data_IF_582109851915
#
_entry.id   IF_582109851915
#
_cell.length_a   1.000
_cell.length_b   1.000
_cell.length_c   1.000
_cell.angle_alpha   90.00
_cell.angle_beta   90.00
_cell.angle_gamma   90.00
#
_symmetry.space_group_name_H-M   'P 1'
#
loop_
_entity.id
_entity.type
_entity.pdbx_description
1 polymer ?
#
# COMPACT_ATOMS: atom_id res chain seq x y z
N UNK A 1 -32.99 4.09 2.78
CA UNK A 1 -31.37 4.93 3.12
C UNK A 1 -30.94 5.27 1.72
N UNK A 2 -30.38 6.91 1.94
CA UNK A 2 -30.18 7.36 0.82
C UNK A 2 -28.53 7.08 0.36
N UNK A 3 -28.47 6.74 -0.60
CA UNK A 3 -27.54 5.97 -1.17
C UNK A 3 -26.37 7.06 -0.89
N UNK A 4 -24.91 6.41 -1.21
CA UNK A 4 -24.06 6.67 -0.98
C UNK A 4 -23.16 7.26 -1.76
N UNK A 5 -22.54 8.15 -1.86
CA UNK A 5 -21.45 9.40 -2.51
C UNK A 5 -19.78 8.93 -2.07
N UNK A 6 -19.35 8.55 -3.40
CA UNK A 6 -17.86 7.97 -3.01
C UNK A 6 -16.92 8.64 -3.85
N UNK A 7 -15.54 9.19 -3.10
CA UNK A 7 -14.44 9.98 -4.18
C UNK A 7 -13.76 9.16 -4.12
N UNK A 8 -13.10 8.42 -5.64
CA UNK A 8 -12.09 8.23 -5.76
C UNK A 8 -11.01 8.59 -6.12
N UNK A 9 -10.11 8.88 -5.47
CA UNK A 9 -8.81 10.09 -5.87
C UNK A 9 -7.64 8.94 -6.51
N UNK A 10 -7.63 8.73 -8.13
CA UNK A 10 -6.65 8.68 -8.90
C UNK A 10 -7.44 7.28 -9.75
N UNK A 11 -6.92 7.35 -11.10
CA UNK A 11 -7.58 6.75 -12.29
C UNK A 11 -6.51 5.45 -12.61
N UNK A 12 -5.38 5.26 -12.06
CA UNK A 12 -3.88 5.05 -12.68
C UNK A 12 -4.51 3.24 -13.08
N UNK A 13 -3.67 1.91 -12.60
CA UNK A 13 -4.42 0.46 -12.54
C UNK A 13 -5.25 0.22 -11.54
N UNK A 14 -4.70 0.55 -10.33
CA UNK A 14 -5.53 0.12 -9.21
C UNK A 14 -6.86 0.75 -9.22
N UNK A 15 -7.02 2.48 -9.54
CA UNK A 15 -8.11 3.02 -9.63
C UNK A 15 -9.37 1.95 -10.90
N UNK A 16 -8.63 1.63 -11.50
CA UNK A 16 -9.63 0.95 -13.06
C UNK A 16 -10.02 -0.08 -12.43
N UNK A 17 -9.09 -0.70 -11.57
CA UNK A 17 -9.67 -2.20 -10.83
C UNK A 17 -10.62 -1.99 -9.47
N UNK A 18 -10.15 -0.71 -8.89
CA UNK A 18 -11.43 -0.56 -7.78
C UNK A 18 -12.44 0.21 -8.44
N UNK A 19 -12.42 0.81 -9.42
CA UNK A 19 -13.91 1.19 -10.16
C UNK A 19 -14.72 0.18 -10.42
N UNK A 20 -14.11 -0.87 -11.15
CA UNK A 20 -15.39 -2.12 -11.33
C UNK A 20 -15.70 -2.55 -10.55
N UNK A 21 -15.32 -2.55 -9.06
CA UNK A 21 -16.12 -3.58 -8.06
C UNK A 21 -16.85 -2.13 -7.47
N UNK A 22 -16.75 -1.18 -7.08
CA UNK A 22 -17.40 0.30 -7.19
C UNK A 22 -18.62 0.33 -7.48
N UNK A 23 -18.58 0.27 -9.28
CA UNK A 23 -19.75 0.31 -9.86
C UNK A 23 -20.56 -1.00 -9.52
N UNK A 24 -20.33 -1.73 -9.12
CA UNK A 24 -20.91 -2.96 -9.14
C UNK A 24 -21.45 -2.96 -7.40
N UNK A 25 -21.13 -2.37 -6.31
CA UNK A 25 -21.54 -2.72 -4.91
C UNK A 25 -22.88 -1.55 -4.74
N UNK A 26 -24.03 -2.46 -3.92
CA UNK A 26 -25.11 -1.85 -3.66
C UNK A 26 -25.08 -1.03 -2.60
N UNK A 27 -25.94 0.24 -2.96
CA UNK A 27 -26.12 1.11 -1.94
C UNK A 27 -24.85 2.44 -2.50
N UNK A 28 -23.85 2.44 -3.68
CA UNK A 28 -23.39 3.30 -3.82
C UNK A 28 -24.22 4.13 -4.97
N UNK A 29 -25.05 5.35 -5.37
CA UNK A 29 -25.35 6.28 -5.87
C UNK A 29 -24.66 7.32 -6.91
N UNK A 30 -23.84 7.58 -6.54
CA UNK A 30 -22.37 8.62 -7.20
C UNK A 30 -21.28 8.31 -6.62
N UNK A 31 -20.64 7.99 -7.77
CA UNK A 31 -19.05 7.65 -7.90
C UNK A 31 -18.10 8.91 -8.95
N UNK A 32 -17.16 9.79 -7.76
CA UNK A 32 -16.47 10.56 -8.22
C UNK A 32 -15.14 10.17 -8.78
N UNK A 33 -15.10 10.03 -9.68
CA UNK A 33 -12.83 9.78 -10.00
C UNK A 33 -12.58 10.68 -10.68
N UNK A 34 -11.31 10.91 -10.29
CA UNK A 34 -10.47 12.32 -10.25
C UNK A 34 -9.20 11.91 -10.91
N UNK A 35 -8.69 12.02 -11.76
CA UNK A 35 -7.24 11.84 -12.29
C UNK A 35 -6.89 12.98 -12.88
N UNK A 36 -5.73 13.86 -12.99
CA UNK A 36 -5.29 14.64 -13.75
C UNK A 36 -4.13 13.94 -15.27
N UNK A 37 -4.02 12.73 -15.80
CA UNK A 37 -3.71 12.72 -16.81
C UNK A 37 -4.62 13.63 -18.14
N UNK A 38 -3.73 13.40 -19.57
CA UNK A 38 -4.84 13.83 -20.47
C UNK A 38 -5.17 12.52 -21.42
N UNK A 39 -6.93 13.36 -21.41
CA UNK A 39 -7.58 12.05 -22.04
C UNK A 39 -8.65 11.15 -20.83
N UNK A 40 -8.34 11.51 -19.50
CA UNK A 40 -8.82 11.20 -18.35
C UNK A 40 -10.47 11.32 -18.65
N UNK A 41 -11.18 12.05 -18.61
CA UNK A 41 -12.45 12.63 -18.91
C UNK A 41 -12.83 11.51 -20.26
N UNK A 42 -12.69 11.88 -20.85
CA UNK A 42 -13.41 10.94 -21.95
C UNK A 42 -12.70 9.03 -21.37
N UNK A 43 -11.97 8.77 -20.78
CA UNK A 43 -12.03 7.31 -20.79
C UNK A 43 -13.13 7.21 -19.39
N UNK A 44 -13.68 7.96 -18.87
CA UNK A 44 -14.63 8.41 -17.47
C UNK A 44 -15.49 7.91 -18.56
N UNK A 45 -15.83 9.15 -19.69
CA UNK A 45 -17.27 9.05 -20.04
C UNK A 45 -17.50 7.90 -21.47
N UNK A 46 -16.59 7.16 -21.80
CA UNK A 46 -16.34 5.66 -22.13
C UNK A 46 -16.82 4.36 -21.28
N UNK A 47 -17.13 4.53 -20.32
CA UNK A 47 -17.98 3.61 -19.30
C UNK A 47 -19.17 3.33 -19.17
N UNK A 48 -20.18 4.85 -19.76
CA UNK A 48 -21.32 4.95 -19.72
C UNK A 48 -22.13 4.74 -18.63
N UNK A 49 -21.54 4.47 -17.54
CA UNK A 49 -22.69 4.23 -16.27
C UNK A 49 -22.67 5.99 -15.56
N UNK A 50 -24.21 5.83 -15.59
CA UNK A 50 -24.69 7.89 -15.18
C UNK A 50 -24.20 7.73 -13.36
N UNK A 51 -23.91 6.65 -12.81
CA UNK A 51 -23.58 6.82 -11.35
C UNK A 51 -21.82 7.89 -11.38
N UNK A 52 -21.73 7.45 -12.89
CA UNK A 52 -20.14 7.65 -12.95
C UNK A 52 -19.66 9.14 -13.01
N UNK A 53 -19.06 9.84 -12.66
CA UNK A 53 -18.51 11.22 -12.68
C UNK A 53 -17.18 11.26 -13.02
N UNK A 54 -16.14 11.78 -14.09
CA UNK A 54 -15.20 12.23 -14.15
C UNK A 54 -14.78 14.06 -13.22
N UNK A 55 -14.00 14.43 -12.12
CA UNK A 55 -13.58 15.60 -12.00
C UNK A 55 -11.79 15.67 -12.01
N UNK A 56 -11.11 16.35 -12.97
CA UNK A 56 -9.93 16.73 -13.10
C UNK A 56 -9.31 17.59 -11.54
N UNK A 57 -8.57 16.97 -11.12
CA UNK A 57 -7.96 17.34 -9.88
C UNK A 57 -6.30 17.21 -10.08
N UNK A 58 -5.69 17.80 -9.71
CA UNK A 58 -4.44 18.08 -8.78
C UNK A 58 -4.46 17.91 -7.76
N UNK A 59 -3.51 16.28 -7.24
CA UNK A 59 -3.50 15.89 -6.11
C UNK A 59 -2.47 17.18 -4.98
N UNK A 60 -1.51 17.74 -5.78
CA UNK A 60 -0.67 18.68 -5.56
C UNK A 60 -1.36 20.18 -4.44
N UNK A 61 -2.63 20.20 -4.74
CA UNK A 61 -3.50 21.45 -4.99
C UNK A 61 -4.59 20.78 -3.99
N UNK A 62 -3.76 21.17 -2.34
CA UNK A 62 -4.94 20.99 -1.38
C UNK A 62 -6.12 21.27 -1.51
N UNK A 63 -6.76 22.69 -1.97
CA UNK A 63 -8.15 22.89 -2.21
C UNK A 63 -8.38 22.42 -3.43
N UNK A 64 -7.99 21.93 -4.50
CA UNK A 64 -8.99 20.70 -5.37
C UNK A 64 -9.61 20.02 -4.87
N UNK A 65 -8.17 18.92 -4.17
CA UNK A 65 -8.71 18.30 -3.38
C UNK A 65 -9.95 17.88 -2.21
N UNK A 66 -9.63 19.33 -1.51
CA UNK A 66 -10.89 19.79 -0.47
C UNK A 66 -12.33 19.84 -1.08
N UNK A 67 -12.16 20.80 -1.92
CA UNK A 67 -13.21 20.69 -3.01
C UNK A 67 -14.02 19.53 -3.19
N UNK A 68 -13.43 18.37 -3.89
CA UNK A 68 -14.02 17.41 -4.36
C UNK A 68 -14.37 16.37 -3.20
N UNK A 69 -13.13 16.32 -2.46
CA UNK A 69 -13.62 15.41 -1.08
C UNK A 69 -14.99 15.88 -0.06
N UNK A 70 -15.40 17.46 -0.12
CA UNK A 70 -16.38 17.75 0.62
C UNK A 70 -17.41 17.22 0.20
N UNK A 71 -18.25 16.42 1.91
CA UNK A 71 -20.21 15.89 1.70
C UNK A 71 -19.63 14.38 0.64
N UNK A 72 -18.40 14.00 0.39
CA UNK A 72 -18.39 12.57 0.18
C UNK A 72 -18.66 11.49 1.84
N UNK A 73 -19.31 10.44 1.21
CA UNK A 73 -19.31 9.39 2.60
C UNK A 73 -18.10 9.08 2.83
N UNK A 74 -17.17 8.62 1.92
CA UNK A 74 -15.96 7.97 1.91
C UNK A 74 -15.11 7.88 0.68
N UNK A 75 -14.08 8.32 0.86
CA UNK A 75 -12.68 8.68 -0.19
C UNK A 75 -12.05 7.60 -0.02
N UNK A 76 -11.62 7.47 -1.26
CA UNK A 76 -10.69 5.98 -1.84
C UNK A 76 -10.00 6.50 -2.03
N UNK A 77 -8.55 6.40 -1.78
CA UNK A 77 -7.20 6.88 -2.05
C UNK A 77 -6.15 5.92 -2.67
N UNK A 78 -6.00 6.23 -3.63
CA UNK A 78 -5.28 5.75 -4.50
C UNK A 78 -4.15 5.75 -5.20
N UNK A 79 -3.78 7.09 -4.90
CA UNK A 79 -2.96 8.22 -5.64
C UNK A 79 -1.43 7.63 -5.14
N UNK A 80 -0.18 8.12 -5.97
CA UNK A 80 1.52 7.85 -5.10
C UNK A 80 1.45 8.16 -3.84
N UNK A 81 1.92 6.85 -2.91
CA UNK A 81 2.45 7.72 -1.57
C UNK A 81 2.61 8.67 -0.88
N UNK A 82 3.32 9.54 -1.65
CA UNK A 82 3.58 11.28 -1.36
C UNK A 82 1.83 12.09 -0.83
N UNK A 83 0.93 11.27 -1.17
CA UNK A 83 -0.30 12.47 -0.85
C UNK A 83 -0.87 11.24 0.13
N UNK A 84 -0.60 10.14 0.40
CA UNK A 84 -1.69 9.16 1.57
C UNK A 84 -1.55 10.43 3.13
N UNK A 85 -0.38 10.72 3.49
CA UNK A 85 -0.80 11.31 4.71
C UNK A 85 -1.73 12.82 4.67
N UNK A 86 -0.87 13.77 3.64
CA UNK A 86 -2.05 14.76 2.76
C UNK A 86 -3.50 14.62 2.94
N UNK A 87 -3.81 13.46 2.19
CA UNK A 87 -5.28 13.28 2.36
C UNK A 87 -5.71 13.05 3.23
N UNK A 88 -4.93 12.15 3.98
CA UNK A 88 -6.06 11.43 5.56
C UNK A 88 -5.74 12.70 6.58
N UNK A 89 -4.94 13.76 6.22
CA UNK A 89 -4.96 15.09 7.04
C UNK A 89 -6.09 15.76 6.82
N UNK A 90 -6.76 15.88 5.20
CA UNK A 90 -7.30 16.62 4.78
C UNK A 90 -9.06 15.85 5.26
N UNK A 91 -9.13 14.33 4.86
CA UNK A 91 -10.05 13.34 5.59
C UNK A 91 -10.43 13.85 7.17
N UNK A 92 -9.60 13.85 7.85
CA UNK A 92 -9.72 14.38 9.61
C UNK A 92 -10.29 15.64 9.28
N UNK A 93 -9.87 16.98 8.64
CA UNK A 93 -10.53 18.02 8.76
C UNK A 93 -11.85 18.34 8.26
N UNK A 94 -12.40 17.35 6.93
CA UNK A 94 -13.42 17.14 6.49
C UNK A 94 -14.58 16.32 7.00
N UNK A 95 -13.69 15.71 7.53
CA UNK A 95 -14.81 14.63 8.86
C UNK A 95 -15.19 13.20 7.78
N UNK A 96 -14.47 12.94 6.73
CA UNK A 96 -15.02 11.99 5.96
C UNK A 96 -14.33 10.67 5.97
N UNK A 97 -15.15 9.67 5.51
CA UNK A 97 -14.06 8.40 5.53
C UNK A 97 -13.71 8.37 4.79
N UNK A 98 -12.12 7.23 5.25
CA UNK A 98 -10.96 7.34 3.78
C UNK A 98 -10.84 5.87 3.76
N UNK A 99 -10.58 5.28 3.05
CA UNK A 99 -9.84 4.05 2.64
C UNK A 99 -8.64 4.59 1.66
N UNK A 100 -7.49 3.46 2.08
CA UNK A 100 -6.11 4.03 1.73
C UNK A 100 -5.21 2.73 0.89
N UNK A 101 -4.69 2.21 -0.09
CA UNK A 101 -4.32 1.42 -0.35
C UNK A 101 -3.09 1.75 0.30
N UNK A 102 -2.67 2.65 0.83
CA UNK A 102 -0.71 3.44 1.35
C UNK A 102 -0.53 3.00 3.11
N UNK A 103 0.42 3.38 2.81
CA UNK A 103 0.62 3.23 4.71
C UNK A 103 0.89 4.82 4.41
N UNK A 104 0.53 5.37 5.61
CA UNK A 104 -0.02 6.59 5.48
C UNK A 104 1.28 7.14 6.24
N UNK A 105 1.92 6.43 6.85
CA UNK A 105 3.62 7.68 6.89
C UNK A 105 4.47 6.71 6.18
N UNK A 106 5.24 7.26 5.70
CA UNK A 106 6.23 6.68 4.90
C UNK A 106 7.51 5.72 5.41
N UNK A 107 7.51 4.70 5.48
CA UNK A 107 7.80 3.39 5.95
C UNK A 107 9.53 3.57 5.71
N UNK A 108 9.82 4.31 4.63
CA UNK A 108 11.33 4.49 4.15
C UNK A 108 12.29 6.07 4.77
N UNK A 109 11.21 7.02 5.69
CA UNK A 109 11.61 7.73 6.49
C UNK A 109 12.70 7.66 7.39
N UNK A 110 14.18 7.95 7.31
CA UNK A 110 14.86 7.40 8.53
C UNK A 110 15.26 8.55 9.29
N UNK A 111 14.86 9.73 9.11
CA UNK A 111 15.11 11.11 9.77
C UNK A 111 14.28 10.83 11.04
N UNK A 112 14.78 10.71 12.42
CA UNK A 112 14.05 10.47 13.81
C UNK A 112 13.28 11.29 14.12
N UNK A 113 13.08 12.51 13.55
CA UNK A 113 12.25 13.81 14.36
C UNK A 113 11.48 13.79 13.01
N UNK A 114 11.49 13.51 11.33
CA UNK A 114 10.34 13.38 10.81
C UNK A 114 9.47 12.15 11.25
N UNK A 115 9.97 10.87 11.27
CA UNK A 115 9.83 9.65 12.01
C UNK A 115 8.81 9.98 13.23
N UNK A 116 8.93 11.12 14.32
CA UNK A 116 8.39 11.27 15.21
C UNK A 116 7.00 12.00 14.82
N UNK A 117 7.40 13.06 14.29
CA UNK A 117 6.28 14.06 13.43
C UNK A 117 5.51 12.79 12.73
N UNK A 118 5.96 12.11 11.59
CA UNK A 118 4.79 11.45 10.90
C UNK A 118 4.33 10.56 12.63
N UNK A 119 4.15 10.45 13.40
CA UNK A 119 3.54 9.47 14.73
C UNK A 119 2.76 10.32 15.16
N UNK A 120 3.25 11.20 15.57
CA UNK A 120 2.41 12.20 16.03
C UNK A 120 1.01 12.83 15.49
N UNK A 121 1.08 13.32 13.78
CA UNK A 121 0.60 13.54 13.38
C UNK A 121 -0.65 12.37 12.79
N UNK A 122 -0.52 11.03 12.76
CA UNK A 122 -1.05 9.71 12.86
C UNK A 122 -2.07 9.40 14.28
N UNK A 123 -1.54 10.14 15.15
CA UNK A 123 -2.16 10.40 16.43
C UNK A 123 -2.75 11.19 16.56
N UNK A 124 -2.71 12.39 16.07
CA UNK A 124 -4.00 13.18 15.81
C UNK A 124 -4.91 13.64 15.04
N UNK A 125 -4.81 12.71 14.10
CA UNK A 125 -5.30 11.81 12.56
C UNK A 125 -6.42 11.06 13.55
N UNK A 126 -5.98 9.87 14.48
CA UNK A 126 -6.73 9.31 15.22
C UNK A 126 -7.57 9.83 15.99
N UNK A 127 -7.27 10.89 16.96
CA UNK A 127 -8.12 11.54 17.82
C UNK A 127 -8.81 12.10 17.07
N UNK A 128 -8.82 13.39 16.13
CA UNK A 128 -9.78 13.58 15.23
C UNK A 128 -11.23 12.66 14.40
N UNK A 129 -10.71 11.95 14.06
CA UNK A 129 -11.19 10.93 13.70
C UNK A 129 -12.34 10.34 14.33
N UNK A 130 -11.66 9.83 15.59
CA UNK A 130 -12.74 9.25 16.94
C UNK A 130 -13.83 10.21 17.09
N UNK A 131 -13.41 11.61 17.53
CA UNK A 131 -14.55 12.89 18.02
C UNK A 131 -15.62 12.93 16.95
N UNK A 132 -14.99 12.94 15.73
CA UNK A 132 -15.92 12.97 14.71
C UNK A 132 -16.77 11.81 14.09
N UNK A 133 -16.72 10.26 14.76
CA UNK A 133 -16.95 9.19 14.04
C UNK A 133 -16.86 8.87 13.19
N UNK A 134 -15.87 8.93 12.67
CA UNK A 134 -15.37 8.87 11.05
C UNK A 134 -13.90 7.92 11.54
N UNK A 135 -13.92 6.54 10.09
CA UNK A 135 -12.73 5.81 10.40
C UNK A 135 -11.90 5.86 9.21
N UNK A 136 -10.50 5.86 9.32
CA UNK A 136 -9.80 5.83 8.33
C UNK A 136 -9.01 3.82 8.44
N UNK A 137 -9.21 3.68 6.69
CA UNK A 137 -8.43 2.62 6.67
C UNK A 137 -7.09 2.55 5.70
N UNK A 138 -6.41 2.31 6.43
CA UNK A 138 -5.34 2.37 5.71
C UNK A 138 -4.82 0.83 5.49
N UNK A 139 -3.65 0.84 4.88
CA UNK A 139 -2.63 -0.60 4.07
C UNK A 139 -3.51 -1.50 3.42
N UNK A 140 -4.73 -0.45 2.85
CA UNK A 140 -6.01 -1.72 2.57
C UNK A 140 -5.77 -1.58 0.34
N UNK A 141 -4.46 -2.88 0.43
CA UNK A 141 -4.00 -3.21 -0.78
C UNK A 141 -3.68 -4.62 -0.82
N UNK A 142 -2.51 -4.77 -1.70
CA UNK A 142 -2.19 -6.15 -2.00
C UNK A 142 -0.94 -6.18 -0.48
N UNK A 143 -0.19 -5.32 -0.67
CA UNK A 143 1.33 -5.81 0.40
C UNK A 143 1.69 -3.77 0.26
N UNK A 144 0.84 -3.40 1.47
CA UNK A 144 0.61 -3.82 2.16
C UNK A 144 -1.46 -3.84 2.30
N UNK A 145 -1.54 -5.06 2.62
CA UNK A 145 -3.07 -5.08 2.94
C UNK A 145 -3.35 -6.85 2.85
N UNK A 146 -3.41 -7.38 2.19
CA UNK A 146 -4.15 -8.70 1.43
C UNK A 146 -3.00 -9.99 2.60
N UNK A 147 -1.60 -9.45 2.50
CA UNK A 147 -0.98 -10.22 3.04
C UNK A 147 -0.93 -9.96 4.48
N UNK A 148 -1.22 -8.73 5.22
CA UNK A 148 -1.52 -8.99 6.97
C UNK A 148 -2.79 -9.45 7.05
N UNK A 149 -3.85 -9.36 6.18
CA UNK A 149 -5.02 -9.96 6.63
C UNK A 149 -4.92 -11.93 6.24
N UNK A 150 -4.23 -12.38 5.76
CA UNK A 150 -3.73 -13.68 5.38
C UNK A 150 -2.29 -13.92 6.51
N UNK A 151 -1.56 -12.99 6.91
CA UNK A 151 -0.63 -13.30 8.06
C UNK A 151 -1.68 -13.29 9.43
N UNK A 152 -2.08 -12.31 9.72
CA UNK A 152 -3.30 -12.70 11.39
C UNK A 152 -3.74 -13.93 11.05
N UNK A 153 -4.13 -14.23 9.86
CA UNK A 153 -5.21 -15.79 9.45
C UNK A 153 -4.57 -16.75 10.25
N UNK A 154 -3.21 -16.71 9.10
CA UNK A 154 -2.19 -17.47 9.65
C UNK A 154 -1.92 -17.63 10.87
N UNK A 155 -1.35 -17.11 12.05
CA UNK A 155 -0.64 -17.08 12.85
C UNK A 155 -2.10 -17.37 14.00
N UNK A 156 -2.87 -16.71 13.81
CA UNK A 156 -4.52 -17.22 14.83
C UNK A 156 -4.50 -18.91 14.81
N UNK A 157 -4.16 -19.75 14.01
CA UNK A 157 -4.32 -20.81 14.17
C UNK A 157 -2.77 -21.79 14.87
N UNK A 158 -2.05 -20.52 15.16
CA UNK A 158 -1.23 -21.42 16.02
C UNK A 158 -1.21 -20.59 17.45
N UNK A 159 -0.77 -21.55 18.56
CA UNK A 159 -0.52 -21.11 19.92
C UNK A 159 1.08 -20.50 20.10
N UNK A 160 2.04 -20.95 19.49
CA UNK A 160 3.18 -20.25 19.77
C UNK A 160 3.88 -20.25 18.18
N UNK A 161 4.45 -18.56 17.89
CA UNK A 161 5.13 -18.22 16.57
C UNK A 161 6.38 -18.19 16.64
N UNK A 162 7.47 -19.36 16.17
CA UNK A 162 9.18 -19.02 16.58
C UNK A 162 9.46 -18.30 15.16
N UNK A 163 8.62 -18.76 13.75
CA UNK A 163 9.18 -18.47 12.56
C UNK A 163 8.28 -17.78 11.84
N UNK A 164 8.38 -17.04 11.05
CA UNK A 164 7.46 -16.29 10.00
C UNK A 164 7.71 -15.60 9.33
N UNK A 165 7.74 -15.89 7.64
CA UNK A 165 8.10 -15.71 6.72
C UNK A 165 7.59 -15.05 5.16
N UNK A 166 7.47 -14.01 5.18
CA UNK A 166 5.89 -13.50 4.26
C UNK A 166 6.63 -13.07 2.80
N UNK A 167 6.34 -13.22 1.50
CA UNK A 167 7.02 -13.03 0.07
C UNK A 167 5.83 -12.38 -0.73
N UNK A 168 5.94 -11.14 -0.76
CA UNK A 168 5.61 -10.51 -1.73
C UNK A 168 6.12 -10.61 -3.02
N UNK A 169 5.06 -10.89 -3.65
CA UNK A 169 5.01 -10.81 -5.01
C UNK A 169 4.28 -9.97 -6.28
N UNK A 170 5.43 -9.59 -7.62
CA UNK A 170 4.42 -9.28 -8.59
C UNK A 170 5.45 -9.11 -9.22
N UNK A 171 5.77 -9.71 -10.44
CA UNK A 171 6.71 -10.15 -11.49
C UNK A 171 5.85 -10.21 -12.82
N UNK A 172 6.20 -10.55 -14.28
CA UNK A 172 5.69 -11.03 -15.11
C UNK A 172 5.83 -12.38 -14.97
N UNK A 173 5.15 -12.99 -15.99
CA UNK A 173 5.43 -14.34 -16.47
C UNK A 173 6.76 -15.03 -17.32
N UNK A 174 7.25 -15.90 -16.71
CA UNK A 174 8.67 -16.23 -17.79
C UNK A 174 9.02 -15.61 -19.08
N UNK A 175 7.61 -16.11 -19.98
CA UNK A 175 7.87 -15.71 -21.49
C UNK A 175 7.28 -13.80 -21.67
N UNK A 176 6.94 -13.56 -20.59
CA UNK A 176 7.25 -11.89 -20.50
C UNK A 176 8.50 -11.13 -19.88
N UNK A 177 9.14 -12.50 -19.07
CA UNK A 177 10.50 -11.17 -18.80
C UNK A 177 11.31 -11.70 -19.15
N UNK A 178 11.35 -11.40 -20.44
CA UNK A 178 12.03 -11.10 -21.78
C UNK A 178 12.98 -9.32 -21.58
N UNK A 179 13.34 -9.19 -20.33
CA UNK A 179 14.35 -7.47 -20.20
C UNK A 179 15.30 -8.35 -19.28
N UNK A 180 16.70 -7.47 -19.64
CA UNK A 180 17.54 -7.57 -18.52
C UNK A 180 17.60 -7.46 -17.08
N UNK A 181 16.28 -7.22 -16.28
CA UNK A 181 15.86 -7.36 -15.20
C UNK A 181 14.83 -8.13 -14.97
N UNK A 182 14.08 -8.88 -16.13
CA UNK A 182 13.22 -9.76 -15.66
C UNK A 182 11.82 -9.10 -15.17
N UNK A 183 11.66 -7.91 -15.67
CA UNK A 183 10.71 -6.98 -14.21
C UNK A 183 10.08 -6.33 -15.61
N UNK A 184 8.47 -5.82 -15.06
CA UNK A 184 7.36 -4.77 -15.90
C UNK A 184 7.10 -3.98 -15.20
N UNK A 185 6.66 -2.94 -15.06
CA UNK A 185 6.09 -2.25 -14.01
C UNK A 185 5.08 -2.20 -14.21
N UNK A 186 4.12 -2.91 -13.36
CA UNK A 186 2.44 -2.74 -13.22
C UNK A 186 1.67 -1.78 -12.16
N UNK A 187 3.23 -0.87 -11.42
CA UNK A 187 2.73 0.22 -10.67
C UNK A 187 3.68 1.35 -10.55
N UNK A 188 3.53 2.18 -9.54
CA UNK A 188 4.55 3.59 -9.81
C UNK A 188 5.54 3.12 -10.28
N UNK A 189 6.44 3.35 -10.93
CA UNK A 189 7.73 3.22 -11.11
C UNK A 189 9.10 3.91 -9.89
N UNK A 190 8.72 5.37 -9.75
CA UNK A 190 9.08 5.66 -8.49
C UNK A 190 8.51 5.38 -7.30
N UNK A 191 7.31 4.51 -6.92
CA UNK A 191 7.36 3.42 -5.93
C UNK A 191 8.36 1.90 -5.85
N UNK A 192 8.24 1.97 -7.01
CA UNK A 192 9.35 0.62 -7.26
C UNK A 192 10.76 0.71 -7.13
N UNK A 193 11.58 1.94 -7.18
CA UNK A 193 12.48 2.39 -6.83
C UNK A 193 13.18 2.45 -5.54
N UNK A 194 11.76 3.76 -5.00
CA UNK A 194 11.52 3.98 -3.79
C UNK A 194 12.12 2.50 -2.77
N UNK A 195 11.00 1.52 -2.77
CA UNK A 195 10.77 1.05 -2.41
C UNK A 195 12.49 -0.72 -2.13
N UNK A 196 13.08 -0.19 -3.22
CA UNK A 196 14.50 -0.75 -3.63
C UNK A 196 15.46 0.26 -2.91
N UNK A 197 15.10 1.59 -2.12
CA UNK A 197 15.98 1.80 -1.31
C UNK A 197 15.29 2.11 -0.05
N UNK A 198 14.86 1.56 0.27
CA UNK A 198 14.18 1.17 1.84
C UNK A 198 14.73 0.86 2.41
N UNK A 199 15.58 0.62 4.21
CA UNK A 199 16.03 0.64 5.11
C UNK A 199 15.26 -1.12 5.74
N UNK A 200 15.13 -2.38 5.88
CA UNK A 200 14.67 -3.31 6.95
C UNK A 200 15.62 -3.94 7.80
N UNK A 201 14.60 -4.01 8.70
CA UNK A 201 14.11 -4.90 9.68
C UNK A 201 14.00 -6.67 9.65
N UNK A 202 14.94 -7.13 9.75
CA UNK A 202 14.45 -8.95 9.58
C UNK A 202 14.62 -9.20 11.17
N UNK A 203 14.17 -10.34 11.71
CA UNK A 203 14.35 -10.62 13.12
C UNK A 203 15.21 -12.06 13.12
N UNK A 204 16.41 -12.19 13.24
CA UNK A 204 17.33 -13.56 13.78
C UNK A 204 17.74 -13.84 14.79
N UNK A 205 17.51 -15.03 15.28
CA UNK A 205 17.74 -15.76 16.76
C UNK A 205 17.02 -15.10 18.02
N UNK A 206 15.99 -14.20 17.59
CA UNK A 206 15.11 -12.99 18.36
C UNK A 206 15.55 -11.87 18.61
N UNK A 207 16.43 -11.35 17.29
CA UNK A 207 17.63 -10.12 17.63
C UNK A 207 16.92 -9.15 16.28
N UNK A 208 16.52 -8.16 16.35
CA UNK A 208 16.32 -7.12 15.07
C UNK A 208 17.69 -6.90 14.60
N UNK A 209 17.97 -7.61 13.05
CA UNK A 209 18.92 -7.21 12.17
C UNK A 209 18.27 -5.95 11.20
N UNK A 210 19.39 -4.91 11.36
CA UNK A 210 19.15 -3.93 10.14
C UNK A 210 19.90 -4.12 9.23
N UNK A 211 19.46 -3.99 7.60
CA UNK A 211 19.65 -3.70 6.67
C UNK A 211 19.30 -2.45 5.97
N UNK A 212 20.88 -1.71 5.53
CA UNK A 212 20.83 -0.69 5.24
C UNK A 212 20.01 -0.49 3.89
N UNK A 213 19.76 -0.02 3.46
CA UNK A 213 19.18 0.62 1.91
C UNK A 213 20.30 0.19 0.78
N UNK A 214 21.11 0.73 0.77
CA UNK A 214 22.63 0.51 -0.38
C UNK A 214 22.83 -0.86 0.09
N UNK A 215 22.65 -2.01 0.92
CA UNK A 215 23.01 -3.16 1.03
C UNK A 215 21.83 -3.97 0.81
N UNK A 216 20.92 -3.61 0.22
CA UNK A 216 19.64 -4.36 0.45
C UNK A 216 19.58 -5.77 -0.37
N UNK A 217 20.54 -5.05 -1.94
CA UNK A 217 20.66 -6.08 -2.79
C UNK A 217 22.15 -6.70 -2.90
N UNK A 218 22.81 -6.90 -2.02
CA UNK A 218 24.07 -7.44 -1.50
C UNK A 218 23.26 -8.89 -1.14
N UNK A 219 24.94 -10.19 -1.13
CA UNK A 219 24.22 -11.52 -1.74
C UNK A 219 24.33 -12.13 -0.10
N UNK A 220 25.18 -11.03 1.09
CA UNK A 220 24.45 -11.26 2.39
C UNK A 220 22.79 -11.44 2.87
N UNK A 221 22.32 -10.46 2.39
CA UNK A 221 21.01 -10.09 2.66
C UNK A 221 20.04 -10.83 1.06
N UNK A 222 20.26 -11.12 -0.08
CA UNK A 222 19.16 -11.95 -0.66
C UNK A 222 19.45 -13.78 -0.58
N UNK A 223 18.64 -14.16 -0.70
CA UNK A 223 18.08 -15.90 -1.22
C UNK A 223 17.72 -16.26 -2.16
N UNK A 224 17.78 -17.35 -2.47
CA UNK A 224 16.93 -17.96 -3.72
C UNK A 224 15.49 -18.64 -2.72
N UNK A 225 14.16 -18.65 -3.12
CA UNK A 225 13.49 -19.29 -2.69
C UNK A 225 13.32 -20.22 -3.77
N UNK A 226 12.77 -21.66 -3.58
CA UNK A 226 12.27 -22.54 -4.42
C UNK A 226 10.97 -22.81 -4.72
N UNK A 227 10.10 -21.84 -5.44
CA UNK A 227 8.52 -22.63 -5.11
C UNK A 227 8.44 -22.63 -6.73
N UNK A 228 8.45 -24.39 -7.06
CA UNK A 228 7.95 -24.95 -8.38
C UNK A 228 6.65 -24.21 -8.74
N UNK A 229 5.82 -24.00 -7.95
CA UNK A 229 4.50 -23.47 -8.32
C UNK A 229 4.25 -22.34 -8.87
N UNK A 230 4.68 -21.29 -8.68
CA UNK A 230 5.47 -20.54 -9.09
C UNK A 230 6.36 -20.42 -10.85
N UNK A 231 6.94 -21.49 -11.38
CA UNK A 231 6.95 -21.94 -12.36
C UNK A 231 8.85 -21.58 -12.34
N UNK A 232 9.10 -21.40 -11.13
CA UNK A 232 11.17 -21.81 -10.70
C UNK A 232 11.29 -20.92 -9.54
N UNK A 233 12.27 -21.27 -9.78
CA UNK A 233 13.19 -20.49 -7.96
C UNK A 233 12.98 -18.46 -8.64
N UNK A 234 12.71 -17.91 -6.85
CA UNK A 234 12.74 -16.80 -6.83
C UNK A 234 13.75 -16.17 -6.37
N UNK A 235 14.10 -14.95 -6.70
CA UNK A 235 15.74 -14.07 -5.99
C UNK A 235 14.38 -13.56 -4.89
N UNK A 236 14.91 -13.26 -3.90
CA UNK A 236 14.27 -12.57 -2.77
C UNK A 236 14.98 -11.69 -2.44
N UNK A 237 14.43 -10.68 -1.46
CA UNK A 237 15.24 -9.90 -0.75
C UNK A 237 14.09 -8.78 0.26
N UNK A 238 14.95 -8.59 1.64
CA UNK A 238 13.81 -8.16 2.48
C UNK A 238 13.25 -6.71 2.23
N UNK A 239 12.22 -6.65 2.68
CA UNK A 239 11.12 -6.03 2.26
C UNK A 239 10.41 -5.11 3.46
N UNK A 240 10.64 -3.84 4.65
CA UNK A 240 10.18 -3.15 5.20
C UNK A 240 10.69 -3.85 6.64
N UNK A 241 10.03 -3.21 7.41
CA UNK A 241 10.74 -3.44 9.28
C UNK A 241 9.77 -4.99 9.88
N UNK A 242 10.51 -5.56 9.78
CA UNK A 242 10.05 -7.33 10.26
C UNK A 242 9.38 -6.93 11.31
N UNK A 243 10.28 -6.03 12.48
CA UNK A 243 10.01 -6.13 13.84
C UNK A 243 8.80 -5.21 14.36
N UNK A 244 8.78 -3.50 13.56
CA UNK A 244 7.34 -3.58 13.58
C UNK A 244 5.84 -4.21 13.42
N UNK A 245 6.50 -5.08 12.58
CA UNK A 245 5.06 -6.33 12.49
C UNK A 245 4.83 -7.18 12.99
N UNK A 246 6.25 -7.85 13.58
CA UNK A 246 6.06 -8.69 15.07
C UNK A 246 5.47 -7.98 16.09
N UNK A 247 5.32 -6.66 16.00
CA UNK A 247 4.89 -6.34 17.35
C UNK A 247 3.46 -5.93 16.97
N UNK A 248 3.12 -5.36 15.84
CA UNK A 248 1.15 -5.09 15.85
C UNK A 248 0.88 -6.62 15.33
N UNK A 249 1.56 -7.75 15.35
CA UNK A 249 0.79 -9.12 15.31
C UNK A 249 0.34 -9.89 16.68
N UNK A 250 1.54 -9.35 17.62
CA UNK A 250 1.85 -10.09 18.70
C UNK A 250 2.12 -10.57 19.01
N UNK A 251 3.24 -11.49 18.22
CA UNK A 251 3.99 -12.11 18.35
C UNK A 251 5.95 -12.16 18.76
N UNK A 252 6.11 -10.70 18.86
CA UNK A 252 7.44 -10.38 19.14
C UNK A 252 8.20 -10.55 19.86
N UNK A 253 7.67 -11.57 20.88
CA UNK A 253 8.59 -12.17 22.44
C UNK A 253 8.78 -13.24 22.07
N UNK A 254 7.74 -14.20 21.33
CA UNK A 254 8.08 -15.35 20.58
C UNK A 254 8.68 -15.73 19.18
N UNK A 255 8.96 -14.83 18.17
CA UNK A 255 9.35 -15.31 17.28
C UNK A 255 10.65 -15.15 17.18
N UNK A 256 11.40 -15.64 16.85
CA UNK A 256 13.03 -15.99 16.57
C UNK A 256 13.46 -15.80 14.83
N UNK A 257 12.94 -16.11 14.19
CA UNK A 257 13.06 -15.77 12.59
C UNK A 257 11.93 -15.11 12.17
N UNK A 258 12.23 -14.03 11.69
CA UNK A 258 10.92 -13.00 10.67
C UNK A 258 11.86 -12.11 9.90
N UNK A 259 11.12 -12.35 8.61
CA UNK A 259 10.96 -11.80 7.35
C UNK A 259 10.05 -11.36 6.61
N UNK A 260 10.02 -9.81 6.08
CA UNK A 260 9.28 -9.82 5.09
C UNK A 260 10.21 -9.64 3.76
N UNK A 261 9.86 -10.53 2.73
CA UNK A 261 10.69 -10.34 1.78
C UNK A 261 9.67 -9.80 0.35
N UNK A 262 10.40 -9.27 -0.68
CA UNK A 262 9.90 -9.17 -2.69
C UNK A 262 10.83 -10.17 -2.95
N UNK A 263 9.74 -10.76 -3.43
CA UNK A 263 10.22 -11.90 -4.85
C UNK A 263 10.27 -11.73 -6.30
N UNK A 264 11.36 -11.85 -7.15
CA UNK A 264 11.95 -11.49 -8.23
C UNK A 264 12.18 -12.78 -8.87
N UNK A 265 12.33 -12.72 -10.33
CA UNK A 265 12.94 -13.96 -11.38
C UNK A 265 14.59 -13.89 -10.82
N UNK A 266 15.19 -14.47 -11.23
CA UNK A 266 16.88 -14.30 -10.63
C UNK A 266 17.46 -13.34 -11.62
N UNK A 267 18.24 -12.75 -11.41
CA UNK A 267 19.32 -11.96 -11.94
C UNK A 267 18.93 -10.34 -12.07
N UNK A 268 17.46 -9.73 -10.89
CA UNK A 268 16.97 -8.97 -10.86
C UNK A 268 17.67 -7.92 -9.89
N UNK A 269 18.29 -8.48 -8.59
CA UNK A 269 18.98 -8.29 -7.32
C UNK A 269 21.04 -7.82 -8.33
N UNK A 270 21.04 -7.90 -9.45
CA UNK A 270 22.19 -8.25 -9.54
C UNK A 270 23.04 -6.70 -10.07
#
# INVERSE_FOLDING_TARGET
MAGKKIVQLGYGMQGKASLVDLVQAPGIEEIVVTDCYPGFEADIAALGNPRVRAVRVDASKRDELAAVMAGADVVVELLPGLFAMPVAQLAAELGVNLVSAMYLANPGEQDPARREANFRELARIDAVMKQKGKTILEEFGMDPGIDLVLGRKCLDGLDEVHAFHSYGAGFPELEAANNPIRYKFTWSVIGVMRSYLRPAVVIKDGRDIEVKADEMFSPANTHILDLPEMGGPLECFPNGDSSHFAKSFGIRETVKSMGRYICRWPGHAA
#
